data_IF_976386251176
#
_entry.id   IF_976386251176
#
_cell.length_a   1.000
_cell.length_b   1.000
_cell.length_c   1.000
_cell.angle_alpha   90.00
_cell.angle_beta   90.00
_cell.angle_gamma   90.00
#
_symmetry.space_group_name_H-M   'P 1'
#
loop_
_entity.id
_entity.type
_entity.pdbx_description
1 polymer ?
#
# COMPACT_ATOMS: atom_id res chain seq x y z
N UNK A 1 -0.40 31.62 7.56
CA UNK A 1 -0.28 30.01 6.84
C UNK A 1 0.41 29.44 7.54
N UNK A 2 0.72 28.50 8.85
CA UNK A 2 1.66 27.59 8.64
C UNK A 2 1.18 26.79 8.22
N UNK A 3 2.17 25.92 7.73
CA UNK A 3 2.01 24.75 6.62
C UNK A 3 2.28 23.47 7.97
N UNK A 4 1.34 22.63 7.89
CA UNK A 4 1.06 21.78 8.47
C UNK A 4 1.80 20.22 8.08
N UNK A 5 2.92 20.35 8.39
CA UNK A 5 3.89 18.97 7.81
C UNK A 5 3.46 17.97 8.07
N UNK A 6 3.25 18.04 9.81
CA UNK A 6 2.79 16.55 10.33
C UNK A 6 1.28 16.22 9.29
N UNK A 7 -0.15 16.88 9.48
CA UNK A 7 -1.33 17.16 8.37
C UNK A 7 -1.07 16.54 6.80
N UNK A 8 0.37 17.19 5.97
CA UNK A 8 0.62 16.27 5.10
C UNK A 8 1.04 15.23 4.94
N UNK A 9 1.94 14.91 5.90
CA UNK A 9 2.37 13.26 5.88
C UNK A 9 1.42 12.47 6.17
N UNK A 10 0.42 12.87 7.36
CA UNK A 10 -0.73 11.71 7.47
C UNK A 10 -1.74 11.71 6.48
N UNK A 11 -1.86 12.11 5.46
CA UNK A 11 -2.80 12.43 4.37
C UNK A 11 -2.51 10.82 3.37
N UNK A 12 -3.49 9.89 3.49
CA UNK A 12 -3.50 8.06 3.18
C UNK A 12 -2.66 8.92 1.69
N UNK A 13 -3.24 9.94 1.00
CA UNK A 13 -2.86 9.73 -0.40
C UNK A 13 -1.04 10.08 -0.61
N UNK A 14 -0.75 10.89 0.23
CA UNK A 14 1.09 11.42 0.44
C UNK A 14 1.45 10.03 0.94
N UNK A 15 1.34 9.40 1.63
CA UNK A 15 1.40 7.96 2.21
C UNK A 15 1.41 6.78 0.96
N UNK A 16 0.14 6.73 0.37
CA UNK A 16 0.89 5.35 -0.59
C UNK A 16 1.34 6.13 -1.82
N UNK A 17 1.57 7.33 -2.01
CA UNK A 17 2.68 7.55 -3.22
C UNK A 17 3.50 7.55 -2.62
N UNK A 18 4.09 7.57 -1.39
CA UNK A 18 5.32 7.83 -0.70
C UNK A 18 6.23 6.31 -0.62
N UNK A 19 4.99 5.21 -0.40
CA UNK A 19 5.04 3.88 -0.42
C UNK A 19 5.24 3.57 -1.38
N UNK A 20 4.75 3.42 -2.68
CA UNK A 20 4.77 3.19 -4.04
C UNK A 20 5.87 3.17 -4.72
N UNK A 21 6.09 4.47 -4.65
CA UNK A 21 7.38 5.09 -4.84
C UNK A 21 8.87 4.91 -3.95
N UNK A 22 8.57 4.13 -2.89
CA UNK A 22 9.64 4.00 -2.46
C UNK A 22 10.07 2.32 -2.33
N UNK A 23 8.70 1.51 -2.32
CA UNK A 23 8.73 0.37 -2.82
C UNK A 23 9.08 -0.05 -4.66
N UNK A 24 8.94 0.60 -5.17
CA UNK A 24 9.57 0.26 -6.51
C UNK A 24 11.24 0.65 -6.59
N UNK A 25 11.43 1.37 -5.99
CA UNK A 25 12.91 1.54 -5.74
C UNK A 25 13.88 0.93 -4.69
N UNK A 26 12.83 0.02 -4.27
CA UNK A 26 13.81 -0.51 -3.73
C UNK A 26 13.53 -2.32 -4.05
N UNK A 27 12.70 -2.07 -4.99
CA UNK A 27 12.28 -3.21 -6.50
C UNK A 27 13.40 -3.38 -6.83
N UNK A 28 13.85 -2.68 -7.24
CA UNK A 28 14.93 -2.43 -8.93
C UNK A 28 16.06 -3.08 -7.86
N UNK A 29 16.74 -3.07 -6.48
CA UNK A 29 17.74 -2.99 -6.32
C UNK A 29 17.88 -4.74 -6.18
N UNK A 30 19.17 -4.52 -6.94
CA UNK A 30 19.46 -6.12 -7.26
C UNK A 30 20.77 -6.80 -6.34
N UNK A 31 20.35 -7.59 -5.51
CA UNK A 31 21.60 -8.32 -4.96
C UNK A 31 21.85 -9.38 -5.63
N UNK A 32 22.67 -9.68 -6.51
CA UNK A 32 23.44 -10.34 -7.13
C UNK A 32 22.29 -10.89 -8.21
N UNK A 33 22.00 -11.97 -8.32
CA UNK A 33 20.93 -12.54 -9.04
C UNK A 33 19.19 -12.32 -8.90
N UNK A 34 19.38 -11.55 -7.55
CA UNK A 34 17.51 -11.68 -6.97
C UNK A 34 17.68 -10.27 -6.92
N UNK A 35 16.19 -10.15 -7.39
CA UNK A 35 15.33 -8.66 -7.25
C UNK A 35 14.45 -9.15 -7.04
N UNK A 36 14.04 -7.94 -5.75
CA UNK A 36 12.78 -7.88 -5.29
C UNK A 36 11.59 -7.48 -5.92
N UNK A 37 11.96 -7.12 -7.26
CA UNK A 37 10.57 -6.87 -7.73
C UNK A 37 9.18 -6.52 -7.15
N UNK A 38 8.08 -6.72 -7.79
CA UNK A 38 6.79 -6.60 -7.13
C UNK A 38 6.88 -6.79 -5.77
N UNK A 39 7.46 -7.61 -4.77
CA UNK A 39 7.09 -8.09 -3.59
C UNK A 39 8.51 -6.71 -2.99
N UNK A 40 9.35 -6.11 -3.48
CA UNK A 40 9.72 -4.40 -2.93
C UNK A 40 8.73 -4.02 -2.18
N UNK A 41 7.40 -3.31 -2.91
CA UNK A 41 6.32 -2.94 -2.50
C UNK A 41 5.94 -3.31 -1.33
N UNK A 42 5.51 -4.63 -0.96
CA UNK A 42 4.85 -5.12 0.23
C UNK A 42 5.87 -5.14 1.32
N UNK A 43 7.44 -5.36 0.87
CA UNK A 43 7.71 -5.22 2.23
C UNK A 43 8.22 -3.67 2.47
N UNK A 44 7.81 -2.75 1.70
CA UNK A 44 8.31 -0.96 2.33
C UNK A 44 6.98 -0.83 2.44
N UNK A 45 5.65 -1.02 2.34
CA UNK A 45 4.71 -0.79 2.96
C UNK A 45 4.74 -1.26 4.05
N UNK A 46 5.11 -2.79 4.45
CA UNK A 46 4.73 -3.13 5.61
C UNK A 46 5.87 -2.14 6.76
N UNK A 47 7.18 -2.08 6.51
CA UNK A 47 8.10 -1.00 7.37
C UNK A 47 7.57 0.25 7.96
N UNK A 48 6.63 0.98 6.31
CA UNK A 48 6.02 2.36 6.58
C UNK A 48 4.94 2.30 7.34
N UNK A 49 4.33 1.33 7.07
CA UNK A 49 2.81 1.09 7.60
C UNK A 49 3.12 0.75 9.24
N UNK A 50 3.95 0.27 9.63
CA UNK A 50 4.47 0.00 11.02
C UNK A 50 4.95 1.41 11.76
N UNK A 51 5.90 2.24 10.72
CA UNK A 51 6.60 3.43 11.43
C UNK A 51 5.76 4.82 11.43
N UNK A 52 4.60 4.40 10.44
CA UNK A 52 3.50 5.60 10.64
C UNK A 52 2.51 5.28 11.69
N UNK A 53 2.49 3.84 11.90
CA UNK A 53 1.33 3.67 13.12
C UNK A 53 2.07 4.08 14.52
N UNK A 54 3.27 3.83 14.45
CA UNK A 54 4.10 4.38 16.08
C UNK A 54 4.53 5.80 16.41
N UNK A 55 4.52 6.75 14.51
CA UNK A 55 4.90 7.92 15.28
C UNK A 55 3.34 8.51 15.47
N UNK A 56 2.39 8.30 14.55
CA UNK A 56 0.81 8.78 15.31
C UNK A 56 0.24 8.18 16.81
N UNK A 57 0.55 7.00 17.29
CA UNK A 57 0.42 6.28 18.67
C UNK A 57 1.53 7.43 19.66
N UNK A 58 2.31 8.00 19.14
CA UNK A 58 2.87 8.78 19.89
C UNK A 58 3.13 10.15 20.50
N UNK A 59 2.09 10.85 19.37
CA UNK A 59 2.13 12.71 19.75
C UNK A 59 1.28 12.58 20.64
N UNK A 60 1.04 13.71 21.58
CA UNK A 60 0.43 13.74 22.45
C UNK A 60 -0.43 14.90 22.36
N UNK A 61 -1.37 14.69 22.63
CA UNK A 61 -3.02 15.95 22.23
C UNK A 61 -2.92 17.23 21.89
N UNK A 62 -1.51 18.14 22.24
CA UNK A 62 -1.50 19.47 22.21
C UNK A 62 -1.00 20.11 20.92
N UNK A 63 -0.53 19.23 19.96
CA UNK A 63 -0.43 19.42 18.58
C UNK A 63 -1.18 19.66 17.55
N UNK A 64 -0.88 20.39 16.64
CA UNK A 64 -2.09 20.73 15.34
C UNK A 64 -1.85 19.46 14.43
N UNK A 65 -1.30 18.73 14.65
CA UNK A 65 -1.04 16.93 14.04
C UNK A 65 -1.90 16.17 14.20
N UNK A 66 -2.68 16.29 15.89
CA UNK A 66 -3.50 15.37 16.61
C UNK A 66 -4.35 14.56 15.76
N UNK A 67 -5.72 15.40 15.81
CA UNK A 67 -6.80 15.40 14.65
C UNK A 67 -6.33 14.35 13.31
N UNK A 68 -5.58 14.42 12.95
CA UNK A 68 -5.15 13.73 11.49
C UNK A 68 -4.47 12.64 11.90
N UNK A 69 -3.04 12.51 12.67
CA UNK A 69 -3.20 11.39 13.31
C UNK A 69 -4.03 10.54 14.25
N UNK A 70 -5.15 11.40 14.84
CA UNK A 70 -5.87 10.23 15.48
C UNK A 70 -6.81 9.49 14.60
N UNK A 71 -7.42 10.48 13.41
CA UNK A 71 -8.07 9.90 12.32
C UNK A 71 -7.17 8.80 11.69
N UNK A 72 -6.06 8.42 11.71
CA UNK A 72 -5.62 7.95 10.58
C UNK A 72 -5.25 6.59 11.43
N UNK A 73 -4.90 6.75 12.58
CA UNK A 73 -5.21 5.31 13.49
C UNK A 73 -6.77 4.52 13.50
N UNK A 74 -7.82 5.56 13.77
CA UNK A 74 -9.10 5.11 13.15
C UNK A 74 -9.55 4.35 12.09
N UNK A 75 -8.71 4.78 11.23
CA UNK A 75 -9.28 4.24 9.91
C UNK A 75 -8.27 3.15 9.74
N UNK A 76 -6.87 3.03 10.31
CA UNK A 76 -6.33 1.70 10.32
C UNK A 76 -5.24 2.20 9.20
N UNK A 77 -4.49 3.44 9.15
CA UNK A 77 -3.82 4.12 8.10
C UNK A 77 -3.81 3.98 6.77
N UNK A 78 -5.07 3.19 6.57
CA UNK A 78 -5.88 3.10 4.69
C UNK A 78 -6.68 3.55 5.08
N UNK A 79 -8.03 4.06 4.48
CA UNK A 79 -9.02 4.15 4.79
C UNK A 79 -9.87 2.40 3.80
N UNK A 80 -10.35 2.24 4.85
CA UNK A 80 -11.20 0.56 4.58
C UNK A 80 -11.61 0.58 2.70
N UNK A 81 -11.87 1.83 2.24
CA UNK A 81 -12.67 2.17 1.25
C UNK A 81 -11.77 1.96 -0.26
N UNK A 82 -10.29 2.29 0.07
CA UNK A 82 -9.35 2.06 -0.62
C UNK A 82 -8.93 0.48 -0.65
N UNK A 83 -8.98 0.04 0.43
CA UNK A 83 -8.12 -1.40 0.65
C UNK A 83 -9.37 -2.50 -0.11
N UNK A 84 -10.64 -2.72 0.00
CA UNK A 84 -11.67 -2.61 -0.54
C UNK A 84 -11.46 -2.13 -2.41
N UNK A 85 -11.68 -1.04 -2.63
CA UNK A 85 -10.96 -1.42 -4.35
C UNK A 85 -9.90 -1.73 -4.41
N UNK A 86 -8.48 -1.85 -4.14
CA UNK A 86 -7.56 -2.48 -4.59
C UNK A 86 -7.50 -4.30 -4.61
N UNK A 87 -8.57 -4.53 -3.46
CA UNK A 87 -8.90 -6.08 -3.29
C UNK A 87 -9.81 -6.47 -4.95
N UNK A 88 -10.71 -5.92 -4.76
CA UNK A 88 -11.53 -5.94 -6.22
C UNK A 88 -10.65 -5.97 -7.12
N UNK A 89 -9.71 -4.79 -7.41
CA UNK A 89 -8.78 -4.68 -8.67
C UNK A 89 -8.42 -5.72 -8.62
N UNK A 90 -7.97 -6.92 -7.63
CA UNK A 90 -6.62 -7.77 -7.44
C UNK A 90 -7.56 -8.94 -7.53
N UNK A 91 -8.56 -9.18 -6.88
CA UNK A 91 -9.37 -10.47 -7.50
C UNK A 91 -9.55 -10.38 -9.20
N UNK A 92 -10.10 -9.34 -9.44
CA UNK A 92 -10.35 -8.83 -11.18
C UNK A 92 -9.17 -9.86 -12.16
N UNK A 93 -8.44 -8.80 -11.51
CA UNK A 93 -6.67 -9.67 -12.48
C UNK A 93 -6.58 -10.83 -11.96
N UNK A 94 -6.33 -11.39 -11.27
CA UNK A 94 -6.06 -12.54 -10.63
C UNK A 94 -6.94 -13.77 -11.70
N UNK A 95 -8.39 -13.53 -11.56
CA UNK A 95 -9.67 -13.74 -12.04
C UNK A 95 -9.33 -13.58 -13.81
N UNK A 96 -8.75 -12.84 -14.32
CA UNK A 96 -8.57 -13.07 -15.09
C UNK A 96 -7.78 -13.49 -16.03
N UNK A 97 -6.36 -13.73 -15.19
CA UNK A 97 -5.10 -14.43 -15.44
C UNK A 97 -5.52 -16.25 -15.33
N UNK A 98 -6.13 -16.43 -14.20
CA UNK A 98 -6.49 -17.79 -14.21
C UNK A 98 -7.62 -18.48 -15.25
N UNK A 99 -8.58 -17.31 -15.74
CA UNK A 99 -9.83 -17.74 -17.18
C UNK A 99 -8.53 -18.23 -18.10
N UNK A 100 -8.04 -17.14 -18.59
CA UNK A 100 -6.74 -17.42 -20.08
C UNK A 100 -6.17 -18.82 -19.52
N UNK A 101 -6.06 -18.88 -18.60
CA UNK A 101 -5.24 -20.46 -18.37
C UNK A 101 -6.34 -21.63 -18.83
N UNK A 102 -7.51 -21.32 -18.02
CA UNK A 102 -9.00 -22.50 -18.62
C UNK A 102 -9.24 -22.52 -19.63
N UNK A 103 -8.91 -21.16 -20.30
CA UNK A 103 -9.15 -21.45 -21.75
C UNK A 103 -8.10 -21.78 -22.76
N UNK A 104 -7.16 -22.16 -22.52
CA UNK A 104 -6.09 -22.91 -23.19
C UNK A 104 -6.54 -24.65 -23.15
N UNK A 105 -6.95 -24.85 -21.76
CA UNK A 105 -6.80 -25.80 -20.85
C UNK A 105 -8.73 -26.45 -22.15
N UNK A 106 -9.65 -25.72 -22.01
CA UNK A 106 -10.52 -26.30 -22.93
C UNK A 106 -10.83 -26.11 -23.85
N UNK A 107 -9.61 -25.27 -24.76
CA UNK A 107 -9.35 -25.70 -26.45
C UNK A 107 -8.73 -26.55 -26.59
N UNK A 108 -8.15 -27.19 -25.25
CA UNK A 108 -7.34 -28.25 -25.91
C UNK A 108 -7.74 -29.72 -25.60
N UNK A 109 -8.42 -30.07 -24.50
CA UNK A 109 -9.36 -31.03 -23.86
C UNK A 109 -10.77 -31.00 -23.98
N UNK A 110 -11.45 -29.45 -23.95
CA UNK A 110 -12.73 -29.92 -23.98
C UNK A 110 -13.33 -30.23 -25.62
N UNK A 111 -13.65 -32.10 -25.20
CA UNK A 111 -14.35 -32.56 -26.65
C UNK A 111 -15.68 -31.58 -27.18
#
# INVERSE_FOLDING_TARGET
MQFNFAAWIMNPFVLMMITVFLGMLFGKIKFGKFTFGVSGCLFVGLIVGWWIYRLASTFPKTELGYNAAAQLIEDGVINKAFFTLFLILFIAAVGLLAAKDIEVIIKKYGS
#
